data_IF_663521854095
#
_entry.id   IF_663521854095
#
_cell.length_a   1.000
_cell.length_b   1.000
_cell.length_c   1.000
_cell.angle_alpha   90.00
_cell.angle_beta   90.00
_cell.angle_gamma   90.00
#
_symmetry.space_group_name_H-M   'P 1'
#
loop_
_entity.id
_entity.type
_entity.pdbx_description
1 polymer ?
#
# COMPACT_ATOMS: atom_id res chain seq x y z
N UNK A 1 13.37 13.62 -11.75
CA UNK A 1 13.08 13.16 -10.84
C UNK A 1 13.56 11.13 -11.43
N UNK A 2 14.59 10.75 -11.06
CA UNK A 2 14.79 9.81 -11.31
C UNK A 2 13.51 8.21 -10.92
N UNK A 3 13.63 7.61 -12.07
CA UNK A 3 12.48 6.76 -12.04
C UNK A 3 12.34 5.96 -11.12
N UNK A 4 12.85 5.25 -10.34
CA UNK A 4 13.24 4.67 -9.12
C UNK A 4 11.88 5.35 -7.89
N UNK A 5 12.04 6.82 -7.70
CA UNK A 5 11.69 7.59 -6.66
C UNK A 5 10.36 7.88 -6.61
N UNK A 6 10.20 7.75 -8.15
CA UNK A 6 8.53 8.27 -8.63
C UNK A 6 7.78 6.79 -8.14
N UNK A 7 8.46 5.52 -8.65
CA UNK A 7 7.64 3.90 -8.68
C UNK A 7 8.23 3.77 -6.93
N UNK A 8 8.92 4.51 -6.27
CA UNK A 8 9.05 4.43 -4.73
C UNK A 8 7.47 5.34 -3.99
N UNK A 9 7.32 6.44 -4.36
CA UNK A 9 6.66 7.25 -3.85
C UNK A 9 4.97 6.38 -3.98
N UNK A 10 4.67 6.24 -5.29
CA UNK A 10 3.65 4.86 -5.97
C UNK A 10 3.73 4.19 -5.07
N UNK A 11 4.23 3.73 -5.02
CA UNK A 11 4.04 2.50 -3.68
C UNK A 11 3.78 2.46 -2.50
N UNK A 12 4.40 4.56 -1.30
CA UNK A 12 4.17 4.61 -0.76
C UNK A 12 2.45 4.78 -0.70
N UNK A 13 2.11 5.63 -1.82
CA UNK A 13 0.91 5.88 -2.03
C UNK A 13 -0.34 5.03 -2.00
N UNK A 14 0.22 3.78 -2.93
CA UNK A 14 -0.97 2.64 -2.95
C UNK A 14 -0.94 1.79 -1.48
N UNK A 15 0.30 1.40 -0.74
CA UNK A 15 0.41 0.92 0.76
C UNK A 15 -0.40 2.23 1.11
N UNK A 16 -0.40 3.24 1.58
CA UNK A 16 -1.27 3.74 2.35
C UNK A 16 -3.01 3.80 2.03
N UNK A 17 -3.34 3.43 0.44
CA UNK A 17 -4.66 3.59 -0.02
C UNK A 17 -4.97 1.72 0.73
N UNK A 18 -4.01 0.79 0.82
CA UNK A 18 -4.37 -0.64 1.01
C UNK A 18 -4.64 -0.37 2.38
N UNK A 19 -3.95 0.39 3.11
CA UNK A 19 -4.08 0.51 4.91
C UNK A 19 -5.71 0.73 4.89
N UNK A 20 -5.94 1.66 4.18
CA UNK A 20 -7.30 2.41 4.21
C UNK A 20 -8.61 1.45 4.04
N UNK A 21 -8.60 1.30 2.91
CA UNK A 21 -9.24 -0.08 2.56
C UNK A 21 -9.50 -1.44 3.55
N UNK A 22 -8.49 -1.90 3.68
CA UNK A 22 -8.17 -2.93 4.31
C UNK A 22 -8.75 -2.64 5.45
N UNK A 23 -8.64 -1.50 6.70
CA UNK A 23 -9.04 -1.26 7.56
C UNK A 23 -10.35 -1.19 7.90
N UNK A 24 -10.97 -0.36 6.63
CA UNK A 24 -12.42 0.28 6.64
C UNK A 24 -13.21 -0.93 6.29
N UNK A 25 -12.51 -1.99 5.57
CA UNK A 25 -12.94 -3.63 5.29
C UNK A 25 -13.30 -4.73 6.54
N UNK A 26 -11.81 -4.55 7.14
CA UNK A 26 -11.80 -5.17 8.89
C UNK A 26 -12.77 -4.52 9.64
N UNK A 27 -13.40 -3.11 9.68
CA UNK A 27 -14.08 -2.84 10.65
C UNK A 27 -15.75 -2.66 10.00
N UNK A 28 -15.82 -3.04 9.23
CA UNK A 28 -17.30 -3.14 8.58
C UNK A 28 -18.23 -3.93 9.00
N UNK A 29 -19.15 -3.70 9.61
CA UNK A 29 -20.03 -3.90 10.85
C UNK A 29 -21.58 -4.01 9.59
N UNK A 30 -21.55 -3.91 8.53
CA UNK A 30 -22.80 -3.42 7.36
C UNK A 30 -22.93 -5.16 7.20
N UNK A 31 -24.63 -4.97 6.00
CA UNK A 31 -24.66 -6.39 5.02
C UNK A 31 -23.32 -6.76 4.61
N UNK A 32 -23.50 -8.06 4.00
CA UNK A 32 -22.28 -9.37 4.18
C UNK A 32 -22.07 -8.49 3.01
N UNK A 33 -20.73 -8.09 2.85
CA UNK A 33 -19.85 -7.84 1.74
C UNK A 33 -20.32 -8.48 0.66
N UNK A 34 -20.04 -8.35 -1.14
CA UNK A 34 -19.58 -9.33 -1.84
C UNK A 34 -18.35 -9.86 -1.52
N UNK A 35 -18.16 -11.71 -1.90
CA UNK A 35 -16.75 -12.07 -1.55
C UNK A 35 -15.66 -11.57 -1.89
N UNK A 36 -15.34 -10.96 -3.31
CA UNK A 36 -14.93 -10.56 -4.03
C UNK A 36 -14.37 -9.35 -2.85
N UNK A 37 -15.20 -8.24 -2.50
CA UNK A 37 -14.70 -7.05 -1.84
C UNK A 37 -14.07 -7.32 -0.53
N UNK A 38 -14.48 -8.45 -0.16
CA UNK A 38 -13.82 -8.91 1.16
C UNK A 38 -12.69 -9.93 0.94
N UNK A 39 -12.64 -10.69 0.36
CA UNK A 39 -10.95 -10.81 -0.22
C UNK A 39 -9.82 -9.63 -0.83
N UNK A 40 -10.09 -8.91 -1.67
CA UNK A 40 -9.60 -7.68 -1.86
C UNK A 40 -9.38 -6.96 -0.31
N UNK A 41 -10.10 -6.69 0.66
CA UNK A 41 -9.58 -5.98 2.06
C UNK A 41 -8.96 -6.48 2.71
N UNK A 42 -8.96 -8.27 3.24
CA UNK A 42 -7.75 -9.17 3.23
C UNK A 42 -6.19 -9.00 2.63
N UNK A 43 -6.24 -9.22 1.28
CA UNK A 43 -5.07 -8.79 0.54
C UNK A 43 -4.54 -7.01 0.91
N UNK A 44 -5.29 -6.36 0.99
CA UNK A 44 -5.32 -5.24 1.48
C UNK A 44 -4.43 -4.82 2.59
N UNK A 45 -5.44 -5.21 3.73
CA UNK A 45 -5.00 -5.24 4.70
C UNK A 45 -3.27 -6.29 5.39
N UNK A 46 -3.29 -7.37 4.42
CA UNK A 46 -1.80 -8.03 4.38
C UNK A 46 -0.40 -7.21 4.05
N UNK A 47 -1.01 -6.46 2.54
CA UNK A 47 0.45 -6.51 1.74
C UNK A 47 0.53 -5.14 1.98
N UNK A 48 -0.15 -3.67 2.64
CA UNK A 48 0.15 -2.61 2.74
C UNK A 48 1.49 -2.42 3.51
N UNK A 49 1.81 -3.32 4.75
CA UNK A 49 2.83 -2.73 5.31
C UNK A 49 4.15 -3.38 4.56
N UNK A 50 4.03 -4.14 3.87
CA UNK A 50 5.06 -4.75 2.82
C UNK A 50 5.23 -3.41 1.74
N UNK A 51 4.33 -3.21 1.31
CA UNK A 51 4.05 -2.34 -0.15
C UNK A 51 4.98 -1.24 0.40
N UNK A 52 4.64 -0.65 1.21
CA UNK A 52 5.04 0.65 2.35
C UNK A 52 6.78 0.59 2.75
N UNK A 53 6.72 -0.64 3.13
CA UNK A 53 8.59 -0.45 3.60
C UNK A 53 9.33 -0.76 2.07
N UNK A 54 8.76 -1.47 1.11
CA UNK A 54 9.40 -1.75 -0.08
C UNK A 54 9.46 0.01 -0.92
N UNK A 55 8.24 0.55 -1.05
CA UNK A 55 8.31 2.06 -1.29
C UNK A 55 9.42 3.22 -0.70
N UNK A 56 9.64 3.41 0.73
CA UNK A 56 9.88 3.88 1.69
C UNK A 56 11.67 3.45 1.46
N UNK A 57 11.79 2.19 1.29
CA UNK A 57 13.49 1.76 0.31
C UNK A 57 14.02 2.06 -0.63
N UNK A 58 13.13 2.50 -1.61
CA UNK A 58 13.29 2.65 -3.17
C UNK A 58 13.56 4.38 -2.82
N UNK A 59 12.63 4.83 -2.49
CA UNK A 59 12.98 6.37 -2.40
C UNK A 59 14.53 6.77 -1.59
N UNK A 60 14.53 6.07 -0.68
CA UNK A 60 15.75 6.40 0.42
C UNK A 60 17.43 5.69 -0.62
N UNK A 61 16.87 4.58 -1.44
CA UNK A 61 18.20 4.00 -1.91
C UNK A 61 18.39 5.06 -3.54
N UNK A 62 17.36 5.90 -4.10
CA UNK A 62 17.29 6.74 -4.92
C UNK A 62 17.89 8.11 -4.19
N UNK A 63 17.74 8.45 -3.50
CA UNK A 63 18.13 9.40 -3.01
C UNK A 63 19.95 9.30 -2.41
N UNK A 64 20.16 8.41 -2.15
CA UNK A 64 22.08 8.33 -1.58
C UNK A 64 22.21 7.94 -3.13
N UNK A 65 21.48 7.24 -4.40
CA UNK A 65 22.69 7.44 -5.72
C UNK A 65 22.90 8.82 -6.66
N UNK A 66 21.67 10.21 -6.22
CA UNK A 66 21.64 10.94 -7.09
C UNK A 66 22.62 12.19 -6.42
N UNK A 67 23.12 11.84 -4.94
CA UNK A 67 24.08 12.41 -3.93
C UNK A 67 25.89 12.19 -4.33
#
# INVERSE_FOLDING_TARGET
MTTYRIIGIVLIVIGIGMLFLGASLFTYQGPPLNPIVSEMGKYSFLWWFPTLIVGILLTLISKKKTK
#
